data_IF_806275754779
#
_entry.id   IF_806275754779
#
_cell.length_a   1.000
_cell.length_b   1.000
_cell.length_c   1.000
_cell.angle_alpha   90.00
_cell.angle_beta   90.00
_cell.angle_gamma   90.00
#
_symmetry.space_group_name_H-M   'P 1'
#
loop_
_entity.id
_entity.type
_entity.pdbx_description
1 polymer ?
#
# COMPACT_ATOMS: atom_id res chain seq x y z
N UNK A 1 -5.79 13.10 10.02
CA UNK A 1 -4.78 11.60 10.51
C UNK A 1 -5.25 11.28 9.17
N UNK A 2 -3.87 10.47 8.13
CA UNK A 2 -4.42 9.61 6.69
C UNK A 2 -4.04 7.82 7.62
N UNK A 3 -4.87 7.14 6.43
CA UNK A 3 -4.28 5.96 6.41
C UNK A 3 -3.06 5.87 5.37
N UNK A 4 -2.79 4.76 5.90
CA UNK A 4 -1.50 4.39 4.53
C UNK A 4 -1.48 3.04 4.55
N UNK A 5 -1.42 2.42 2.67
CA UNK A 5 -1.71 0.89 2.63
C UNK A 5 -0.61 0.41 2.21
N UNK A 6 0.00 -0.53 3.08
CA UNK A 6 1.42 -1.42 3.01
C UNK A 6 1.60 -2.03 1.99
N UNK A 7 0.89 -2.47 0.89
CA UNK A 7 1.24 -3.58 0.00
C UNK A 7 0.30 -3.32 -1.38
N UNK A 8 1.17 -3.55 -2.29
CA UNK A 8 -0.47 -3.58 -3.19
C UNK A 8 -1.08 -5.00 -3.65
N UNK A 9 -1.44 -6.53 -2.46
CA UNK A 9 -2.12 -7.08 -2.48
C UNK A 9 -3.48 -7.46 -2.01
N UNK A 10 -3.67 -6.22 -1.20
CA UNK A 10 -4.82 -5.74 -0.88
C UNK A 10 -5.55 -5.36 -1.59
N UNK A 11 -4.73 -4.30 -2.40
CA UNK A 11 -5.65 -3.69 -3.42
C UNK A 11 -6.08 -4.36 -5.15
N UNK A 12 -4.84 -5.48 -4.83
CA UNK A 12 -5.44 -6.59 -6.00
C UNK A 12 -6.71 -7.24 -5.84
N UNK A 13 -7.06 -7.69 -4.37
CA UNK A 13 -8.30 -8.42 -4.19
C UNK A 13 -9.05 -7.65 -4.71
N UNK A 14 -9.21 -6.27 -4.55
CA UNK A 14 -10.55 -5.31 -5.08
C UNK A 14 -10.70 -5.09 -5.91
N UNK A 15 -9.21 -4.70 -6.88
CA UNK A 15 -9.49 -4.72 -8.25
C UNK A 15 -9.94 -5.80 -8.80
N UNK A 16 -9.82 -7.73 -8.03
CA UNK A 16 -10.49 -8.47 -8.66
C UNK A 16 -12.25 -8.84 -8.74
N UNK A 17 -12.10 -8.39 -7.33
CA UNK A 17 -13.77 -7.98 -7.06
C UNK A 17 -14.43 -6.98 -7.60
N UNK A 18 -13.80 -6.26 -8.43
CA UNK A 18 -14.49 -4.97 -8.89
C UNK A 18 -15.35 -3.90 -7.69
N UNK A 19 -14.58 -4.11 -6.97
CA UNK A 19 -15.28 -3.62 -5.76
C UNK A 19 -14.40 -1.88 -5.01
N UNK A 20 -13.29 -1.47 -6.12
CA UNK A 20 -12.57 -0.29 -6.20
C UNK A 20 -13.90 0.96 -5.23
N UNK A 21 -14.61 1.04 -6.13
CA UNK A 21 -15.46 1.82 -5.14
C UNK A 21 -16.48 1.83 -4.11
N UNK A 22 -16.13 0.96 -3.70
CA UNK A 22 -16.33 0.20 -1.71
C UNK A 22 -14.61 0.54 -1.75
N UNK A 23 -13.57 0.54 -1.66
CA UNK A 23 -12.56 0.80 -1.40
C UNK A 23 -12.61 2.18 -1.26
N UNK A 24 -12.72 2.88 -2.74
CA UNK A 24 -12.88 4.73 -2.40
C UNK A 24 -13.64 5.27 -1.55
N UNK A 25 -14.57 4.18 -1.03
CA UNK A 25 -16.18 4.78 0.02
C UNK A 25 -15.02 4.41 1.74
N UNK A 26 -14.59 3.40 1.60
CA UNK A 26 -13.76 2.92 2.89
C UNK A 26 -12.71 3.80 3.42
N UNK A 27 -12.05 4.39 2.40
CA UNK A 27 -10.53 5.05 2.46
C UNK A 27 -11.32 6.62 2.52
N UNK A 28 -12.32 7.11 2.24
CA UNK A 28 -13.36 8.64 2.85
C UNK A 28 -12.44 9.98 2.08
N UNK A 29 -11.47 9.72 1.44
CA UNK A 29 -10.24 10.56 1.17
C UNK A 29 -9.54 10.79 2.38
N UNK A 30 -8.76 10.12 2.93
CA UNK A 30 -8.09 9.76 4.11
C UNK A 30 -6.89 8.59 3.57
N UNK A 31 -6.88 8.70 2.40
CA UNK A 31 -5.87 7.78 2.00
C UNK A 31 -4.65 8.51 1.64
N UNK A 32 -3.43 7.27 1.77
CA UNK A 32 -2.53 7.73 1.21
C UNK A 32 -1.46 6.14 1.38
N UNK A 33 -0.73 6.38 0.45
CA UNK A 33 0.10 4.97 -0.13
C UNK A 33 1.55 5.65 -0.51
N UNK A 34 2.80 4.21 -0.31
CA UNK A 34 3.44 4.76 -0.52
C UNK A 34 4.14 4.72 -1.98
N UNK A 35 5.15 5.04 -2.58
CA UNK A 35 5.62 5.22 -3.99
C UNK A 35 5.84 3.90 -4.55
N UNK A 36 6.45 2.96 -4.07
CA UNK A 36 6.44 1.49 -4.19
C UNK A 36 4.96 0.66 -4.46
N UNK A 37 3.96 0.88 -3.74
CA UNK A 37 2.59 0.54 -3.62
C UNK A 37 2.11 1.16 -4.81
N UNK A 38 2.14 2.29 -5.40
CA UNK A 38 1.81 2.64 -6.28
C UNK A 38 2.21 2.31 -7.79
N UNK A 39 3.58 2.03 -7.31
CA UNK A 39 4.55 1.44 -9.01
C UNK A 39 4.04 -0.14 -9.20
N UNK A 40 3.54 -0.79 -7.72
CA UNK A 40 3.18 -2.37 -8.36
C UNK A 40 1.80 -2.13 -8.35
N UNK A 41 1.16 -1.35 -8.18
CA UNK A 41 -0.44 -1.06 -9.14
C UNK A 41 -0.32 -0.80 -10.24
N UNK A 42 0.28 -0.06 -10.56
CA UNK A 42 0.86 -0.19 -12.52
C UNK A 42 1.39 -0.94 -13.30
N UNK A 43 2.18 -1.55 -12.39
CA UNK A 43 2.78 -3.08 -12.83
C UNK A 43 1.40 -3.73 -13.14
N UNK A 44 1.26 -4.84 -12.31
CA UNK A 44 0.07 -5.08 -11.62
C UNK A 44 -1.34 -4.90 -12.63
N UNK A 45 -1.62 -3.89 -13.07
CA UNK A 45 -2.89 -3.24 -13.64
C UNK A 45 -2.67 -4.13 -15.46
N UNK A 46 -0.67 -3.84 -15.59
CA UNK A 46 -0.72 -4.59 -17.02
C UNK A 46 -0.42 -6.22 -16.97
N UNK A 47 0.69 -6.19 -16.08
CA UNK A 47 0.96 -7.71 -15.97
C UNK A 47 -0.20 -9.05 -15.87
N UNK A 48 -1.11 -8.40 -14.80
CA UNK A 48 -2.18 -9.73 -14.80
C UNK A 48 -3.93 -9.02 -15.35
N UNK A 49 -3.58 -7.91 -16.25
CA UNK A 49 -4.69 -7.71 -17.31
C UNK A 49 -5.88 -6.94 -15.71
N UNK A 50 -5.31 -5.98 -15.05
CA UNK A 50 -6.25 -6.04 -13.74
C UNK A 50 -6.28 -4.20 -13.71
N UNK A 51 -6.95 -3.63 -14.83
CA UNK A 51 -7.33 -2.82 -14.75
C UNK A 51 -7.55 -1.61 -13.62
N UNK A 52 -8.53 -2.21 -13.26
CA UNK A 52 -8.96 -1.69 -11.83
C UNK A 52 -7.41 -1.35 -10.93
N UNK A 53 -6.70 -1.84 -10.86
CA UNK A 53 -5.58 -1.49 -9.99
C UNK A 53 -5.27 0.03 -10.48
N UNK A 54 -5.73 0.40 -11.45
CA UNK A 54 -5.05 2.12 -12.20
C UNK A 54 -5.90 3.23 -11.42
N UNK A 55 -7.23 2.37 -10.68
CA UNK A 55 -8.43 3.14 -10.32
C UNK A 55 -7.66 3.42 -8.58
N UNK A 56 -6.52 2.67 -7.98
CA UNK A 56 -6.06 3.33 -6.92
C UNK A 56 -4.98 4.54 -6.68
N UNK A 57 -4.87 5.39 -7.64
CA UNK A 57 -4.42 6.58 -8.02
C UNK A 57 -5.66 7.62 -7.92
N UNK A 58 -6.51 7.16 -8.30
CA UNK A 58 -7.72 8.22 -7.51
C UNK A 58 -8.09 8.00 -6.22
N UNK A 59 -7.95 6.92 -5.34
CA UNK A 59 -8.65 6.64 -3.88
C UNK A 59 -7.81 7.06 -3.53
N UNK A 60 -6.09 7.08 -3.21
CA UNK A 60 -5.37 7.59 -2.72
C UNK A 60 -4.06 8.83 -2.64
N UNK A 61 -4.74 8.67 -4.08
CA UNK A 61 -3.91 10.49 -4.75
C UNK A 61 -2.24 10.23 -4.22
N UNK A 62 -1.82 11.52 -4.68
CA UNK A 62 -0.11 11.27 -4.98
C UNK A 62 0.41 10.58 -3.96
N UNK A 63 1.15 9.43 -4.84
CA UNK A 63 2.48 8.43 -3.32
C UNK A 63 3.12 9.50 -2.44
N UNK A 64 3.47 8.42 -1.06
CA UNK A 64 4.42 9.62 -0.88
C UNK A 64 5.97 9.04 -1.15
N UNK A 65 6.87 10.06 -1.57
CA UNK A 65 8.34 9.80 -1.96
C UNK A 65 8.86 9.68 -0.77
N UNK A 66 9.75 8.72 -0.69
CA UNK A 66 11.15 8.98 0.64
C UNK A 66 12.08 9.72 -0.07
N UNK A 67 12.29 10.89 1.11
CA UNK A 67 13.76 11.21 0.73
C UNK A 67 15.24 10.64 0.73
N UNK A 68 16.25 11.03 0.60
CA UNK A 68 17.18 10.51 0.72
C UNK A 68 17.60 9.13 1.75
N UNK A 69 17.12 10.04 3.11
CA UNK A 69 17.46 9.51 4.61
C UNK A 69 16.31 8.33 4.38
N UNK A 70 15.11 8.59 4.49
CA UNK A 70 14.33 7.72 4.27
C UNK A 70 14.37 6.51 3.34
N UNK A 71 15.05 7.12 2.27
CA UNK A 71 15.77 5.72 1.38
C UNK A 71 15.85 4.79 2.16
N UNK A 72 17.17 5.00 3.24
CA UNK A 72 18.00 4.52 3.47
C UNK A 72 17.21 3.52 4.98
N UNK A 73 16.35 4.36 5.77
CA UNK A 73 15.38 3.45 6.57
C UNK A 73 14.83 2.85 5.78
N UNK A 74 14.34 2.41 4.47
CA UNK A 74 13.15 1.87 4.09
C UNK A 74 14.06 0.40 3.42
N UNK A 75 15.46 0.72 3.16
CA UNK A 75 16.48 -0.14 3.36
C UNK A 75 16.32 -0.80 4.22
N UNK A 76 16.38 -0.28 5.50
CA UNK A 76 17.08 -1.18 6.49
C UNK A 76 16.02 -1.75 7.08
N UNK A 77 14.46 -1.25 6.89
CA UNK A 77 13.06 -1.93 6.74
C UNK A 77 13.10 -3.67 6.02
N UNK A 78 13.92 -3.06 4.79
CA UNK A 78 13.33 -4.59 4.16
C UNK A 78 14.30 -5.14 4.21
N UNK A 79 15.43 -4.88 4.72
CA UNK A 79 16.77 -6.03 5.10
C UNK A 79 15.48 -7.36 6.24
N UNK A 80 15.08 -6.07 7.48
CA UNK A 80 14.36 -7.06 8.21
C UNK A 80 13.33 -8.52 7.52
N UNK A 81 12.65 -7.85 7.14
CA UNK A 81 11.21 -8.18 6.11
C UNK A 81 11.46 -9.27 5.20
N UNK A 82 13.02 -9.24 4.56
CA UNK A 82 13.42 -10.47 3.38
C UNK A 82 13.65 -11.86 4.08
N UNK A 83 12.84 -12.69 3.63
CA UNK A 83 13.87 -14.12 3.60
C UNK A 83 14.08 -14.59 2.10
N UNK A 84 15.34 -15.59 2.56
CA UNK A 84 16.11 -16.06 1.31
C UNK A 84 15.35 -16.42 0.03
N UNK A 85 15.87 -15.69 -0.80
CA UNK A 85 15.13 -16.23 -2.56
C UNK A 85 14.16 -14.85 -2.77
N UNK A 86 14.36 -13.82 -2.05
CA UNK A 86 13.54 -12.54 -2.17
C UNK A 86 13.84 -11.90 -3.51
N UNK A 87 13.45 -11.60 -4.31
CA UNK A 87 13.65 -10.58 -5.15
C UNK A 87 13.76 -9.16 -4.42
N UNK A 88 14.62 -8.55 -5.42
CA UNK A 88 14.96 -7.08 -4.91
C UNK A 88 13.69 -6.19 -4.33
N UNK A 89 12.94 -6.12 -4.99
CA UNK A 89 11.83 -5.34 -4.49
C UNK A 89 10.85 -5.79 -3.82
N UNK A 90 10.94 -6.96 -3.41
CA UNK A 90 10.11 -7.49 -2.08
C UNK A 90 10.37 -6.98 -0.92
N UNK A 91 8.51 -7.05 -0.31
CA UNK A 91 8.86 -6.17 1.11
C UNK A 91 8.87 -4.49 0.62
N UNK A 92 9.35 -3.88 -0.29
CA UNK A 92 9.71 -2.76 -0.48
C UNK A 92 8.35 -1.21 0.18
N UNK A 93 7.14 -1.71 -0.39
CA UNK A 93 6.05 -1.33 -0.19
C UNK A 93 5.77 -1.08 1.05
N UNK A 94 5.66 -2.08 2.25
CA UNK A 94 5.53 -2.24 3.57
C UNK A 94 6.68 -1.61 4.42
N UNK A 95 8.14 -1.48 3.66
CA UNK A 95 9.24 -0.48 4.70
C UNK A 95 9.16 0.53 4.45
N UNK A 96 8.78 1.10 3.18
CA UNK A 96 7.94 2.36 2.69
C UNK A 96 7.01 3.15 4.06
N UNK A 97 6.35 1.84 4.18
CA UNK A 97 4.67 2.53 4.49
C UNK A 97 5.67 2.77 6.36
N UNK A 98 6.48 1.33 7.16
CA UNK A 98 6.97 1.46 8.02
C UNK A 98 7.71 2.54 8.28
N UNK A 99 8.79 2.83 7.31
CA UNK A 99 9.01 4.58 7.49
C UNK A 99 8.56 5.80 7.59
N UNK A 100 6.89 5.74 6.94
CA UNK A 100 6.82 6.60 6.90
C UNK A 100 5.74 7.20 8.60
N UNK A 101 5.30 5.82 9.35
CA UNK A 101 4.70 5.28 10.38
C UNK A 101 5.96 6.22 11.40
N UNK A 102 7.04 5.64 10.91
CA UNK A 102 8.04 6.05 11.83
C UNK A 102 8.26 7.52 12.61
N UNK A 103 7.88 8.16 11.14
CA UNK A 103 8.40 9.81 11.20
C UNK A 103 7.18 10.32 11.21
N UNK A 104 5.92 9.68 11.22
CA UNK A 104 4.84 10.39 11.54
C UNK A 104 3.84 9.73 12.19
N UNK A 105 2.98 10.15 12.82
CA UNK A 105 1.89 9.75 13.70
C UNK A 105 1.04 9.22 12.58
N UNK A 106 0.54 8.49 11.57
CA UNK A 106 -0.34 7.88 10.93
C UNK A 106 -1.07 6.88 11.46
N UNK A 107 -1.90 6.19 10.78
CA UNK A 107 -2.46 5.29 11.02
C UNK A 107 -2.52 4.08 9.37
N UNK A 108 -2.01 3.06 9.89
CA UNK A 108 -2.04 1.85 8.47
C UNK A 108 -3.04 1.35 8.80
N UNK A 109 -3.41 1.11 7.55
CA UNK A 109 -4.38 -0.30 7.94
C UNK A 109 -3.45 -1.65 7.51
N UNK A 110 -3.41 -3.00 8.67
CA UNK A 110 -2.96 -4.05 8.36
C UNK A 110 -3.60 -4.92 7.73
N UNK A 111 -3.64 -5.33 6.22
CA UNK A 111 -4.56 -5.63 5.32
C UNK A 111 -4.65 -7.27 5.41
N UNK A 112 -4.89 -7.92 6.73
CA UNK A 112 -5.52 -9.28 6.75
C UNK A 112 -6.50 -9.47 7.69
N UNK A 113 -6.57 -8.86 8.91
CA UNK A 113 -7.90 -9.57 9.89
C UNK A 113 -8.23 -8.05 10.55
N UNK A 114 -7.35 -6.97 10.50
CA UNK A 114 -8.26 -5.81 11.30
C UNK A 114 -9.20 -4.94 10.14
N UNK A 115 -8.83 -5.12 9.03
CA UNK A 115 -9.47 -4.75 7.56
C UNK A 115 -11.00 -5.59 7.79
N UNK A 116 -11.19 -6.86 8.18
CA UNK A 116 -12.59 -7.47 8.13
C UNK A 116 -12.87 -6.98 8.98
N UNK A 117 -12.58 -7.05 10.63
CA UNK A 117 -13.51 -6.53 11.51
C UNK A 117 -13.31 -5.16 11.79
N UNK A 118 -12.84 -4.01 11.13
CA UNK A 118 -13.28 -3.00 10.98
C UNK A 118 -14.73 -3.18 9.89
N UNK A 119 -14.63 -3.93 8.42
CA UNK A 119 -15.92 -3.86 7.89
C UNK A 119 -16.95 -4.91 8.40
N UNK A 120 -16.67 -5.07 9.86
CA UNK A 120 -17.85 -5.91 10.56
C UNK A 120 -18.75 -4.72 11.75
N UNK A 121 -17.95 -3.72 12.12
CA UNK A 121 -18.55 -2.80 13.26
C UNK A 121 -18.67 -1.93 12.50
N UNK A 122 -18.68 -1.60 11.35
CA UNK A 122 -19.61 -0.70 10.76
C UNK A 122 -20.77 -0.98 9.80
#
# INVERSE_FOLDING_TARGET
MAIVFPDSTGLSNFAYCDAMELLEKIVAGRGTWSASVALECDHKAGELSLPGMRVSHRIFGEPLWPDPAEHIQTRIHQEHFRSPGDGPRKHLGESETLMSLDRAHLRHVRCREEFVTWLRER
#
